data_IF_634725942410
#
_entry.id   IF_634725942410
#
_cell.length_a   1.000
_cell.length_b   1.000
_cell.length_c   1.000
_cell.angle_alpha   90.00
_cell.angle_beta   90.00
_cell.angle_gamma   90.00
#
_symmetry.space_group_name_H-M   'P 1'
#
loop_
_entity.id
_entity.type
_entity.pdbx_description
1 polymer ?
#
# COMPACT_ATOMS: atom_id res chain seq x y z
N UNK A 1 -15.74 -30.39 9.94
CA UNK A 1 -15.30 -29.93 8.38
C UNK A 1 -15.24 -28.51 8.24
N UNK A 2 -14.54 -27.83 8.15
CA UNK A 2 -14.28 -26.71 7.34
C UNK A 2 -12.79 -26.23 6.46
N UNK A 3 -12.73 -26.71 5.68
CA UNK A 3 -11.54 -26.53 4.60
C UNK A 3 -12.38 -25.50 4.02
N UNK A 4 -12.17 -24.01 4.95
CA UNK A 4 -12.36 -22.75 4.37
C UNK A 4 -10.88 -22.37 4.08
N UNK A 5 -11.28 -21.37 2.52
CA UNK A 5 -10.35 -21.31 1.92
C UNK A 5 -8.53 -21.30 2.49
N UNK A 6 -7.13 -21.46 2.11
CA UNK A 6 -6.39 -21.47 2.89
C UNK A 6 -5.61 -20.37 2.31
N UNK A 7 -5.72 -19.00 2.34
CA UNK A 7 -5.30 -17.74 2.26
C UNK A 7 -5.35 -17.07 3.68
N UNK A 8 -4.43 -17.16 4.89
CA UNK A 8 -4.39 -16.76 5.66
C UNK A 8 -4.06 -15.36 6.48
N UNK A 9 -4.64 -14.42 5.35
CA UNK A 9 -4.50 -13.39 5.63
C UNK A 9 -2.93 -12.72 5.22
N UNK A 10 -2.57 -12.76 3.95
CA UNK A 10 -1.27 -11.88 3.34
C UNK A 10 -2.29 -10.73 2.83
N UNK A 11 -2.15 -10.03 3.65
CA UNK A 11 -3.47 -9.10 3.57
C UNK A 11 -3.27 -7.87 2.96
N UNK A 12 -2.01 -7.82 2.14
CA UNK A 12 -1.73 -6.83 1.14
C UNK A 12 -1.31 -6.81 -0.28
N UNK A 13 -1.37 -6.48 -1.21
CA UNK A 13 -1.25 -6.45 -2.72
C UNK A 13 -0.21 -5.53 -2.85
N UNK A 14 0.64 -5.79 -3.44
CA UNK A 14 1.89 -4.63 -4.00
C UNK A 14 2.36 -3.89 -2.78
N UNK A 15 1.32 -2.86 -2.56
CA UNK A 15 1.96 -1.84 -1.57
C UNK A 15 0.37 -1.31 -0.78
N UNK A 16 -0.74 -2.16 -1.46
CA UNK A 16 -1.92 -1.59 -0.63
C UNK A 16 -2.66 -2.47 0.21
N UNK A 17 -3.03 -1.66 1.70
CA UNK A 17 -3.81 -2.47 2.47
C UNK A 17 -5.14 -3.13 2.31
N UNK A 18 -5.70 -4.47 2.58
CA UNK A 18 -6.66 -4.97 2.54
C UNK A 18 -7.07 -4.64 3.94
N UNK A 19 -8.55 -4.65 3.95
CA UNK A 19 -9.24 -4.40 5.06
C UNK A 19 -9.25 -6.05 5.96
N UNK A 20 -8.41 -7.20 5.49
CA UNK A 20 -7.85 -8.12 6.21
C UNK A 20 -7.14 -8.06 7.21
N UNK A 21 -7.72 -8.05 8.50
CA UNK A 21 -6.53 -8.30 9.75
C UNK A 21 -5.53 -9.89 9.89
N UNK A 22 -4.48 -9.42 10.39
CA UNK A 22 -3.33 -10.33 10.77
C UNK A 22 -4.51 -11.38 11.50
N UNK A 23 -4.51 -12.60 12.38
CA UNK A 23 -5.04 -13.30 13.08
C UNK A 23 -4.42 -12.69 14.88
N UNK A 24 -4.99 -12.86 15.59
CA UNK A 24 -4.74 -12.81 17.08
C UNK A 24 -3.17 -13.63 17.11
N UNK A 25 -2.02 -12.92 17.72
CA UNK A 25 -0.72 -13.80 17.86
C UNK A 25 -0.23 -14.04 16.94
N UNK A 26 -0.59 -14.14 15.58
CA UNK A 26 0.15 -14.48 14.28
C UNK A 26 0.91 -12.97 14.22
N UNK A 27 2.62 -13.71 13.38
CA UNK A 27 3.86 -12.72 13.41
C UNK A 27 4.26 -12.76 11.90
N UNK A 28 4.33 -11.68 11.21
CA UNK A 28 4.59 -11.18 9.70
C UNK A 28 5.49 -10.34 9.23
N UNK A 29 6.77 -11.20 8.53
CA UNK A 29 7.77 -10.42 8.04
C UNK A 29 7.24 -9.68 6.58
N UNK A 30 7.47 -8.51 6.15
CA UNK A 30 7.23 -7.74 5.17
C UNK A 30 8.23 -7.02 4.32
N UNK A 31 9.04 -7.38 3.48
CA UNK A 31 9.89 -7.19 2.43
C UNK A 31 9.70 -6.67 1.22
N UNK A 32 10.14 -5.28 1.06
CA UNK A 32 9.93 -4.79 -0.27
C UNK A 32 8.02 -4.44 -0.41
N UNK A 33 7.78 -3.64 0.20
CA UNK A 33 5.95 -3.33 0.64
C UNK A 33 6.01 -2.22 0.92
N UNK A 34 4.85 -1.75 1.53
CA UNK A 34 4.29 -0.02 2.18
C UNK A 34 4.44 -0.08 3.14
N UNK A 35 5.73 -1.28 3.90
CA UNK A 35 6.52 -0.52 4.90
C UNK A 35 7.94 -0.46 4.69
N UNK A 36 8.63 -0.92 3.71
CA UNK A 36 9.54 -0.08 2.92
C UNK A 36 10.42 -1.63 3.10
N UNK A 37 11.51 -1.98 2.93
CA UNK A 37 12.96 -2.45 2.60
C UNK A 37 12.41 -3.67 3.95
N UNK A 38 12.23 -3.41 4.71
CA UNK A 38 11.99 -4.65 5.79
C UNK A 38 10.74 -3.73 7.08
N UNK A 39 9.57 -4.58 7.10
CA UNK A 39 8.68 -4.49 8.05
C UNK A 39 7.94 -5.79 8.63
N UNK A 40 7.51 -5.34 9.96
CA UNK A 40 6.97 -6.65 10.64
C UNK A 40 5.74 -5.99 11.01
N UNK A 41 4.64 -7.08 11.35
CA UNK A 41 3.25 -6.91 11.73
C UNK A 41 2.96 -7.57 12.68
N UNK A 42 1.90 -7.22 13.65
CA UNK A 42 1.69 -8.43 14.25
C UNK A 42 0.05 -8.35 14.58
N UNK A 43 -0.38 -9.58 15.02
CA UNK A 43 -2.29 -9.16 15.06
C UNK A 43 -2.23 -9.24 16.64
N UNK A 44 -2.61 -7.96 17.36
CA UNK A 44 -2.49 -7.65 18.56
C UNK A 44 -4.11 -7.88 19.61
N UNK A 45 -5.19 -8.27 18.53
CA UNK A 45 -6.27 -8.38 19.21
C UNK A 45 -6.94 -9.11 18.00
N UNK A 46 -8.28 -9.49 17.94
CA UNK A 46 -9.19 -9.92 16.87
C UNK A 46 -9.83 -8.81 15.76
N UNK A 47 -9.50 -7.56 16.58
CA UNK A 47 -9.57 -6.46 15.89
C UNK A 47 -8.68 -5.79 15.95
N UNK A 48 -7.14 -5.75 15.98
CA UNK A 48 -6.23 -4.66 15.57
C UNK A 48 -5.04 -5.31 15.59
N UNK A 49 -4.23 -5.31 14.27
CA UNK A 49 -2.82 -5.46 13.62
C UNK A 49 -2.30 -4.26 13.57
N UNK A 50 -1.21 -4.23 14.02
CA UNK A 50 -0.33 -3.40 14.09
C UNK A 50 1.27 -3.53 13.19
N UNK A 51 1.83 -2.84 11.91
CA UNK A 51 3.14 -3.18 12.16
C UNK A 51 3.75 -1.60 11.98
N UNK A 52 5.18 -2.03 12.16
CA UNK A 52 6.51 -1.33 11.90
C UNK A 52 7.79 -1.44 10.70
N UNK A 53 8.42 -0.47 10.31
CA UNK A 53 9.23 -1.29 8.88
C UNK A 53 9.61 0.10 9.03
N UNK A 54 11.04 -0.09 8.11
CA UNK A 54 11.93 0.90 7.57
C UNK A 54 11.77 1.36 5.75
N UNK A 55 11.29 2.45 5.78
CA UNK A 55 10.82 3.00 4.33
C UNK A 55 11.71 2.63 3.56
N UNK A 56 11.93 2.40 1.93
CA UNK A 56 12.80 2.05 1.08
C UNK A 56 14.03 3.16 1.14
N UNK A 57 13.43 4.13 0.55
CA UNK A 57 14.25 5.65 0.52
C UNK A 57 14.28 6.44 1.29
N UNK A 58 14.16 6.33 2.30
CA UNK A 58 14.19 7.54 3.79
C UNK A 58 14.96 6.61 4.81
N UNK A 59 16.03 6.62 5.36
CA UNK A 59 16.40 6.16 6.69
C UNK A 59 15.20 6.82 7.54
N UNK A 60 14.47 5.86 8.29
CA UNK A 60 13.41 6.29 8.95
C UNK A 60 12.49 5.27 9.37
N UNK A 61 11.19 5.26 10.29
CA UNK A 61 10.19 4.31 10.16
C UNK A 61 8.95 5.02 9.72
N UNK A 62 8.67 4.01 9.87
CA UNK A 62 7.19 3.63 9.18
C UNK A 62 6.11 2.87 10.65
N UNK A 63 5.03 3.38 10.60
CA UNK A 63 3.91 2.53 11.80
C UNK A 63 2.77 3.06 11.03
N UNK A 64 2.08 1.60 10.97
CA UNK A 64 0.49 1.04 10.16
C UNK A 64 -0.27 0.57 11.05
N UNK A 65 -1.36 0.77 11.50
CA UNK A 65 -2.28 0.15 12.12
C UNK A 65 -3.14 0.04 11.68
N UNK A 66 -4.18 -1.12 11.62
CA UNK A 66 -5.38 -1.34 11.21
C UNK A 66 -6.48 -1.90 12.31
N UNK A 67 -8.28 -1.30 12.03
CA UNK A 67 -8.81 -1.78 13.46
C UNK A 67 -10.23 -2.12 12.43
N UNK A 68 -10.18 -3.28 12.59
CA UNK A 68 -11.27 -4.14 12.02
C UNK A 68 -13.01 -3.90 12.91
N UNK A 69 -13.55 -3.13 12.04
CA UNK A 69 -15.27 -2.93 12.05
C UNK A 69 -15.86 -4.36 12.32
N UNK A 70 -15.92 -5.10 10.96
CA UNK A 70 -16.29 -6.62 10.85
C UNK A 70 -15.15 -7.62 9.85
N UNK A 71 -15.44 -8.27 10.61
CA UNK A 71 -14.21 -9.69 10.11
C UNK A 71 -14.99 -11.26 9.94
N UNK A 72 -15.55 -11.34 8.93
CA UNK A 72 -16.75 -12.60 8.67
C UNK A 72 -15.59 -12.95 7.68
N UNK A 73 -16.58 -14.21 6.95
CA UNK A 73 -15.82 -15.06 6.02
C UNK A 73 -16.35 -14.45 4.81
N UNK A 74 -15.84 -13.92 3.89
CA UNK A 74 -15.61 -13.58 2.75
C UNK A 74 -15.89 -11.82 2.52
N UNK A 75 -15.37 -11.41 3.73
CA UNK A 75 -16.41 -10.14 4.20
C UNK A 75 -15.15 -9.13 5.36
N UNK A 76 -14.87 -8.27 5.05
CA UNK A 76 -13.80 -7.38 5.75
C UNK A 76 -14.40 -6.00 5.67
N UNK A 77 -14.43 -5.28 6.85
CA UNK A 77 -14.06 -3.92 6.99
C UNK A 77 -13.57 -3.44 7.88
N UNK A 78 -12.54 -2.54 7.54
CA UNK A 78 -11.40 -2.09 8.67
C UNK A 78 -11.39 -0.63 8.04
N UNK A 79 -10.36 0.29 9.51
CA UNK A 79 -9.29 1.45 9.54
C UNK A 79 -8.27 1.23 8.99
N UNK A 80 -7.75 1.80 8.62
CA UNK A 80 -6.50 2.26 8.34
C UNK A 80 -5.80 3.40 8.76
N UNK A 81 -4.22 3.29 9.26
CA UNK A 81 -4.18 4.13 9.57
C UNK A 81 -2.28 3.82 9.45
N UNK A 82 -1.53 4.64 8.73
CA UNK A 82 -0.03 5.16 8.42
C UNK A 82 0.50 5.84 8.60
N UNK A 83 1.57 5.79 8.97
CA UNK A 83 2.53 7.19 9.92
C UNK A 83 4.02 6.70 9.31
N UNK A 84 4.88 8.08 8.80
CA UNK A 84 5.99 7.66 8.71
C UNK A 84 7.00 9.14 8.96
N UNK A 85 7.90 8.68 9.88
CA UNK A 85 8.94 9.37 10.15
C UNK A 85 10.33 9.47 9.48
N UNK A 86 10.69 10.30 8.78
CA UNK A 86 12.04 10.39 7.87
C UNK A 86 12.96 10.67 9.31
N UNK A 87 14.25 10.40 9.02
CA UNK A 87 15.35 10.42 9.81
C UNK A 87 16.20 11.56 9.02
N UNK A 88 15.96 11.10 7.43
CA UNK A 88 16.42 12.53 6.59
C UNK A 88 15.88 12.74 5.94
N UNK A 89 15.38 14.61 5.80
CA UNK A 89 14.60 15.17 4.97
C UNK A 89 14.98 15.58 3.88
N UNK A 90 16.46 15.14 3.58
CA UNK A 90 16.77 15.26 2.30
C UNK A 90 16.72 14.50 0.95
N UNK A 91 16.06 14.43 -0.19
CA UNK A 91 15.50 13.82 -1.49
C UNK A 91 15.19 14.70 -2.28
N UNK A 92 16.34 14.73 -3.50
CA UNK A 92 15.78 15.17 -4.67
C UNK A 92 15.04 13.75 -5.99
N UNK A 93 14.83 13.28 -5.36
CA UNK A 93 14.03 11.89 -6.00
C UNK A 93 12.81 11.36 -5.39
N UNK A 94 11.59 10.72 -5.89
CA UNK A 94 10.82 10.02 -5.62
C UNK A 94 11.72 8.67 -5.19
N UNK A 95 10.58 8.27 -3.62
CA UNK A 95 10.91 7.91 -2.60
C UNK A 95 9.85 6.86 -2.49
N UNK A 96 8.45 6.39 -3.15
CA UNK A 96 8.21 5.46 -2.90
C UNK A 96 8.03 5.06 -4.66
N UNK A 97 7.98 3.77 -4.89
CA UNK A 97 7.95 2.48 -6.08
C UNK A 97 6.45 3.07 -6.29
N UNK A 98 5.20 3.97 -6.26
CA UNK A 98 4.38 4.59 -6.83
C UNK A 98 5.08 6.26 -7.18
N UNK A 99 6.31 6.62 -7.19
CA UNK A 99 6.82 7.72 -7.50
C UNK A 99 6.21 9.00 -6.39
N UNK A 100 5.50 8.37 -5.23
CA UNK A 100 5.43 9.59 -4.35
C UNK A 100 6.35 10.07 -3.45
N UNK A 101 6.64 10.97 -3.40
CA UNK A 101 8.16 11.25 -2.62
C UNK A 101 7.44 11.44 -0.82
N UNK A 102 8.47 11.20 -0.51
CA UNK A 102 8.21 12.12 1.32
C UNK A 102 9.75 13.01 1.43
N UNK A 103 9.98 13.53 0.26
CA UNK A 103 11.06 14.10 0.76
C UNK A 103 10.61 15.77 1.09
N UNK A 104 11.46 16.11 1.97
CA UNK A 104 10.88 17.10 2.59
C UNK A 104 10.07 17.17 3.47
N UNK A 105 9.15 16.02 3.39
CA UNK A 105 8.29 15.77 4.54
C UNK A 105 8.85 15.58 5.39
N UNK A 106 8.29 16.57 6.65
CA UNK A 106 8.02 16.00 7.68
C UNK A 106 7.59 14.62 8.46
N UNK A 107 6.82 14.60 9.31
CA UNK A 107 6.11 13.46 9.47
C UNK A 107 4.55 13.54 8.47
N UNK A 108 4.74 12.27 7.54
CA UNK A 108 3.99 12.01 7.02
C UNK A 108 2.51 10.60 7.65
N UNK A 109 1.13 10.75 6.77
CA UNK A 109 0.76 9.89 7.40
C UNK A 109 -0.32 10.12 6.19
N UNK A 110 -1.30 8.93 5.86
CA UNK A 110 -2.45 8.52 5.50
C UNK A 110 -3.46 7.68 6.56
N UNK A 111 -4.75 8.33 6.37
CA UNK A 111 -5.64 7.18 7.06
C UNK A 111 -6.91 6.95 6.31
N UNK A 112 -7.36 5.70 6.01
CA UNK A 112 -9.20 5.82 5.98
C UNK A 112 -9.85 4.49 6.19
N UNK A 113 -10.97 4.27 5.38
CA UNK A 113 -11.88 3.16 5.26
C UNK A 113 -11.06 2.27 4.59
N UNK A 114 -10.80 0.79 4.70
CA UNK A 114 -10.41 -0.61 3.71
C UNK A 114 -12.21 -1.71 3.94
N UNK A 115 -12.30 -1.51 2.98
CA UNK A 115 -13.29 -2.81 2.49
C UNK A 115 -12.54 -3.95 1.54
N UNK A 116 -12.86 -5.42 2.24
CA UNK A 116 -12.63 -6.60 1.21
C UNK A 116 -13.56 -7.70 1.39
N UNK A 117 -13.96 -7.99 0.34
CA UNK A 117 -14.70 -8.53 -0.38
C UNK A 117 -14.00 -10.07 -0.91
N UNK A 118 -13.88 -11.18 -0.67
CA UNK A 118 -13.54 -12.64 -1.29
C UNK A 118 -14.64 -13.59 -1.03
N UNK A 119 -14.36 -14.58 -2.20
CA UNK A 119 -14.91 -15.68 -1.69
C UNK A 119 -13.62 -16.84 -2.43
N UNK A 120 -13.85 -17.77 -2.90
CA UNK A 120 -12.58 -19.17 -2.75
C UNK A 120 -11.94 -19.21 -4.83
N UNK A 121 -12.50 -17.81 -5.09
CA UNK A 121 -11.98 -18.10 -6.67
C UNK A 121 -11.18 -16.70 -6.57
N UNK A 122 -12.30 -15.50 -6.14
CA UNK A 122 -12.05 -13.91 -6.64
C UNK A 122 -12.31 -13.39 -5.50
N UNK A 123 -11.11 -12.00 -5.24
CA UNK A 123 -11.20 -11.24 -4.19
C UNK A 123 -11.17 -9.58 -4.76
N UNK A 124 -12.04 -9.08 -4.25
CA UNK A 124 -11.90 -7.32 -4.02
C UNK A 124 -11.21 -6.61 -2.90
N UNK A 125 -10.29 -5.99 -3.04
CA UNK A 125 -10.27 -4.79 -1.90
C UNK A 125 -10.08 -3.58 -2.48
N UNK A 126 -10.60 -2.79 -1.55
CA UNK A 126 -10.57 -1.19 -2.11
C UNK A 126 -10.19 -0.02 -0.62
N UNK A 127 -9.84 0.88 -0.95
CA UNK A 127 -9.59 1.85 0.29
C UNK A 127 -9.78 3.59 -0.28
N UNK A 128 -10.36 4.38 0.52
CA UNK A 128 -9.88 5.75 -0.06
C UNK A 128 -9.12 6.34 0.74
N UNK A 129 -8.37 7.20 1.66
CA UNK A 129 -7.63 7.90 2.57
C UNK A 129 -7.45 8.73 2.07
N UNK A 130 -7.39 10.01 3.49
CA UNK A 130 -6.46 11.07 3.51
C UNK A 130 -5.64 10.96 4.03
N UNK A 131 -4.42 11.69 3.07
CA UNK A 131 -3.29 11.79 3.53
C UNK A 131 -2.50 13.19 3.80
N UNK A 132 -1.52 13.68 4.48
CA UNK A 132 -0.96 14.66 4.57
C UNK A 132 0.59 14.69 5.07
N UNK A 133 1.52 15.81 4.34
CA UNK A 133 2.74 15.90 4.75
C UNK A 133 2.88 17.20 5.68
N UNK A 134 3.39 16.70 7.17
CA UNK A 134 3.10 18.02 7.96
C UNK A 134 4.40 19.03 7.62
N UNK A 135 5.62 18.91 7.08
CA UNK A 135 6.69 19.95 6.44
C UNK A 135 6.58 20.44 5.28
N UNK A 136 5.26 20.24 4.43
CA UNK A 136 5.18 20.44 2.97
C UNK A 136 3.65 21.41 2.65
N UNK A 137 3.18 21.03 3.72
CA UNK A 137 1.19 21.57 3.65
C UNK A 137 0.64 20.70 2.70
N UNK A 138 -0.50 20.51 2.24
CA UNK A 138 -1.00 19.66 1.09
C UNK A 138 -1.98 18.04 1.64
N UNK A 139 -2.87 18.77 1.88
CA UNK A 139 -4.02 17.30 1.80
C UNK A 139 -4.11 16.76 0.77
N UNK A 140 -4.08 15.37 0.80
CA UNK A 140 -4.10 14.17 -0.43
C UNK A 140 -5.03 13.11 -0.27
N UNK A 141 -6.07 13.24 -1.47
CA UNK A 141 -6.91 11.89 -1.38
C UNK A 141 -6.56 10.67 -1.93
N UNK A 142 -5.96 9.86 -1.31
CA UNK A 142 -5.63 8.10 -2.17
C UNK A 142 -6.56 7.36 -2.12
N UNK A 143 -6.60 6.68 -3.20
CA UNK A 143 -7.54 5.67 -3.58
C UNK A 143 -7.00 4.78 -4.02
N UNK A 144 -7.19 3.59 -3.89
CA UNK A 144 -6.94 1.94 -4.56
C UNK A 144 -7.89 0.89 -4.57
N UNK A 145 -8.19 0.35 -5.73
CA UNK A 145 -8.74 -0.75 -5.78
C UNK A 145 -7.84 -2.42 -6.46
N UNK A 146 -7.81 -2.95 -5.39
CA UNK A 146 -7.45 -4.33 -6.06
C UNK A 146 -7.65 -5.81 -6.30
N UNK A 147 -8.03 -6.25 -7.50
CA UNK A 147 -8.75 -7.35 -7.93
C UNK A 147 -7.95 -8.77 -7.84
N UNK A 148 -8.00 -9.60 -7.12
CA UNK A 148 -7.42 -10.84 -7.53
C UNK A 148 -8.43 -11.98 -7.57
N UNK A 149 -7.79 -12.77 -8.47
CA UNK A 149 -8.20 -14.36 -9.11
C UNK A 149 -7.16 -15.33 -8.98
N UNK A 150 -7.79 -16.62 -8.36
CA UNK A 150 -7.51 -17.31 -8.11
C UNK A 150 -7.25 -17.90 -9.25
N UNK A 151 -6.32 -18.53 -9.93
CA UNK A 151 -5.90 -19.58 -11.15
C UNK A 151 -5.77 -21.35 -10.73
N UNK A 152 -5.29 -21.43 -10.33
CA UNK A 152 -5.20 -22.18 -8.93
C UNK A 152 -4.41 -22.59 -7.87
N UNK A 153 -4.52 -23.41 -6.87
CA UNK A 153 -4.02 -23.40 -5.86
C UNK A 153 -2.15 -22.92 -5.96
N UNK A 154 -1.98 -21.74 -4.99
CA UNK A 154 -0.81 -21.63 -4.41
C UNK A 154 -0.73 -20.53 -5.63
N UNK A 155 -1.62 -19.91 -6.79
CA UNK A 155 -1.31 -19.05 -7.70
C UNK A 155 -2.25 -17.94 -7.79
N UNK A 156 -2.09 -16.72 -8.06
CA UNK A 156 -3.19 -15.71 -8.11
C UNK A 156 -2.89 -14.66 -9.01
N UNK A 157 -3.72 -14.57 -10.09
CA UNK A 157 -3.84 -12.76 -11.12
C UNK A 157 -3.91 -11.44 -10.07
N UNK A 158 -3.49 -10.68 -10.65
CA UNK A 158 -3.48 -9.42 -9.60
C UNK A 158 -3.96 -8.21 -10.20
N UNK A 159 -4.91 -7.74 -10.07
CA UNK A 159 -4.72 -6.42 -11.21
C UNK A 159 -4.79 -5.03 -9.91
N UNK A 160 -4.58 -4.33 -9.51
CA UNK A 160 -4.51 -2.78 -8.73
C UNK A 160 -4.67 -1.69 -9.33
N UNK A 161 -5.06 -0.84 -9.22
CA UNK A 161 -6.13 0.44 -9.69
C UNK A 161 -5.22 1.39 -8.49
N UNK A 162 -4.52 2.27 -8.63
CA UNK A 162 -3.97 3.43 -7.40
C UNK A 162 -4.14 4.25 -8.14
N UNK A 163 -5.00 5.85 -7.50
CA UNK A 163 -4.97 7.03 -7.76
C UNK A 163 -4.39 8.14 -6.55
N UNK A 164 -3.89 9.27 -6.75
CA UNK A 164 -3.58 10.06 -6.06
C UNK A 164 -4.62 11.69 -6.44
N UNK A 165 -5.00 12.05 -5.62
CA UNK A 165 -5.64 13.57 -5.70
C UNK A 165 -5.07 14.88 -4.96
N UNK A 166 -4.98 15.22 -5.50
CA UNK A 166 -4.35 16.46 -4.49
C UNK A 166 -5.08 17.57 -3.95
N UNK A 167 -5.53 17.56 -2.54
CA UNK A 167 -7.00 18.35 -1.97
C UNK A 167 -6.62 19.95 -1.96
N UNK A 168 -4.89 20.36 -1.12
CA UNK A 168 -5.07 21.47 -1.03
C UNK A 168 -3.60 21.58 -1.30
N UNK A 169 -3.15 23.51 -1.67
CA UNK A 169 -1.73 23.69 -2.40
C UNK A 169 -0.98 23.34 -1.47
N UNK A 170 0.44 22.34 -1.91
CA UNK A 170 1.79 22.72 -0.66
C UNK A 170 1.98 23.58 -1.32
N UNK A 171 2.46 24.49 -0.21
CA UNK A 171 3.04 25.73 -0.28
C UNK A 171 4.81 26.28 -0.20
N UNK A 172 5.85 25.13 -0.40
CA UNK A 172 6.60 25.01 0.11
C UNK A 172 7.31 25.25 -2.00
N UNK A 173 7.96 26.36 -1.94
CA UNK A 173 8.67 26.43 -3.52
C UNK A 173 9.56 25.42 -3.91
N UNK A 174 10.34 24.59 -3.09
CA UNK A 174 11.27 23.67 -3.11
C UNK A 174 10.60 22.36 -3.32
N UNK A 175 9.44 22.36 -3.17
CA UNK A 175 8.33 20.71 -3.72
C UNK A 175 7.45 20.61 -4.95
N UNK A 176 7.72 22.02 -5.37
CA UNK A 176 6.88 22.16 -6.79
C UNK A 176 7.39 21.36 -8.12
N UNK A 177 8.53 21.06 -7.98
CA UNK A 177 9.05 19.51 -8.61
C UNK A 177 8.53 18.47 -8.70
N UNK A 178 7.99 17.86 -7.61
CA UNK A 178 7.80 16.88 -7.31
C UNK A 178 6.46 16.66 -6.90
N UNK A 179 5.20 17.97 -6.58
CA UNK A 179 4.27 17.80 -6.16
C UNK A 179 3.29 18.97 -7.06
N UNK A 180 4.02 19.15 -8.48
CA UNK A 180 3.23 19.84 -9.82
C UNK A 180 2.83 21.38 -9.59
N UNK A 181 2.43 22.44 -10.24
CA UNK A 181 2.50 23.53 -10.39
C UNK A 181 0.93 23.47 -9.72
N UNK A 182 0.36 22.96 -8.28
CA UNK A 182 -0.56 23.84 -7.58
C UNK A 182 -1.92 23.80 -8.47
N UNK A 183 -2.42 22.61 -8.89
CA UNK A 183 -3.49 22.84 -9.19
C UNK A 183 -3.99 21.06 -8.87
N UNK A 184 -5.01 20.63 -8.67
CA UNK A 184 -5.57 19.33 -8.39
C UNK A 184 -5.33 18.76 -9.30
N UNK A 185 -4.49 17.11 -9.23
CA UNK A 185 -4.29 16.82 -10.49
C UNK A 185 -4.50 15.14 -9.88
N UNK A 186 -5.33 14.65 -11.02
CA UNK A 186 -5.31 13.02 -10.61
C UNK A 186 -4.18 12.55 -11.35
N UNK A 187 -3.69 11.52 -10.54
CA UNK A 187 -2.17 10.82 -10.58
C UNK A 187 -2.82 9.36 -10.72
N UNK A 188 -3.20 8.89 -11.82
CA UNK A 188 -3.39 6.98 -12.26
C UNK A 188 -2.43 6.29 -12.09
N UNK A 189 -2.50 4.97 -11.62
CA UNK A 189 -1.05 3.92 -11.58
C UNK A 189 -2.25 2.29 -11.69
N UNK A 190 -1.49 1.84 -12.81
CA UNK A 190 -1.98 0.50 -12.90
C UNK A 190 -0.80 -0.53 -12.70
N UNK A 191 -1.38 -1.67 -11.76
CA UNK A 191 -0.08 -2.21 -11.08
C UNK A 191 -0.77 -3.58 -11.67
N UNK A 192 -0.37 -4.94 -12.48
CA UNK A 192 -0.58 -6.21 -12.70
C UNK A 192 0.31 -7.18 -12.61
N UNK A 193 -0.34 -8.18 -11.86
CA UNK A 193 0.83 -9.55 -11.94
C UNK A 193 0.21 -10.69 -11.34
N UNK A 194 1.53 -11.60 -10.70
CA UNK A 194 1.00 -12.87 -10.30
C UNK A 194 1.49 -12.62 -8.55
N UNK A 195 0.26 -13.22 -7.56
CA UNK A 195 0.85 -13.94 -6.74
C UNK A 195 1.20 -15.42 -6.73
N UNK A 196 2.16 -15.53 -6.01
CA UNK A 196 2.84 -16.97 -5.77
C UNK A 196 2.70 -16.88 -4.26
N UNK A 197 1.64 -18.42 -3.47
CA UNK A 197 1.35 -18.36 -2.08
C UNK A 197 1.60 -19.64 -1.37
N UNK A 198 1.95 -19.64 -0.89
CA UNK A 198 1.06 -20.87 0.25
C UNK A 198 0.69 -20.08 1.64
N UNK A 199 1.09 -21.27 2.60
CA UNK A 199 0.26 -21.11 4.10
C UNK A 199 0.93 -19.78 4.55
N UNK A 200 2.29 -20.09 4.42
CA UNK A 200 3.33 -18.91 5.36
C UNK A 200 3.71 -17.76 4.49
N UNK A 201 3.88 -17.99 2.94
CA UNK A 201 4.63 -17.29 2.17
C UNK A 201 3.67 -16.82 1.12
N UNK A 202 3.68 -15.53 0.33
CA UNK A 202 3.09 -14.69 -0.57
C UNK A 202 4.54 -13.60 -1.15
N UNK A 203 4.53 -14.11 -2.51
CA UNK A 203 5.58 -13.31 -3.39
C UNK A 203 4.80 -12.71 -4.23
N UNK A 204 4.40 -11.30 -4.57
CA UNK A 204 3.74 -10.63 -5.63
C UNK A 204 4.87 -10.40 -6.68
N UNK A 205 4.34 -10.37 -8.05
CA UNK A 205 5.69 -9.98 -9.09
C UNK A 205 4.99 -9.61 -10.25
N UNK A 206 5.11 -8.43 -10.47
CA UNK A 206 4.21 -7.40 -11.37
C UNK A 206 5.05 -6.47 -12.04
N UNK A 207 3.96 -5.48 -12.72
CA UNK A 207 4.58 -4.20 -13.20
C UNK A 207 3.56 -3.02 -13.13
N UNK A 208 4.35 -2.00 -12.83
CA UNK A 208 3.55 -0.56 -12.71
C UNK A 208 3.82 0.19 -13.40
N UNK A 209 2.65 0.75 -13.98
CA UNK A 209 2.40 1.81 -14.80
C UNK A 209 1.50 2.92 -14.83
N UNK A 210 2.61 4.31 -14.90
CA UNK A 210 2.11 5.33 -14.82
C UNK A 210 0.48 5.38 -15.97
N UNK A 211 -0.25 6.00 -15.89
CA UNK A 211 -1.35 6.04 -17.45
C UNK A 211 -1.82 7.05 -17.45
N UNK A 212 -1.08 8.72 -16.77
CA UNK A 212 -0.91 9.87 -17.44
C UNK A 212 0.55 10.42 -17.34
N UNK A 213 0.75 11.30 -18.38
CA UNK A 213 1.84 12.13 -18.59
C UNK A 213 2.54 12.99 -17.10
N UNK A 214 1.24 13.16 -16.26
CA UNK A 214 1.37 14.35 -14.94
C UNK A 214 2.13 13.05 -14.18
N UNK A 215 2.04 11.69 -14.30
CA UNK A 215 2.45 10.88 -13.18
C UNK A 215 3.87 11.35 -12.89
N UNK A 216 4.88 11.29 -11.36
CA UNK A 216 6.20 11.73 -11.39
C UNK A 216 7.26 10.33 -11.89
N UNK A 217 6.46 8.98 -12.05
CA UNK A 217 7.04 7.98 -13.11
C UNK A 217 6.88 7.61 -13.90
N UNK A 218 6.45 8.47 -15.06
CA UNK A 218 5.91 8.65 -16.68
C UNK A 218 7.62 8.57 -16.85
N UNK A 219 7.76 7.63 -18.12
CA UNK A 219 8.94 7.70 -18.75
C UNK A 219 8.48 7.56 -20.28
N UNK A 220 8.96 8.16 -21.39
CA UNK A 220 8.95 7.79 -22.64
C UNK A 220 9.68 6.85 -23.31
N UNK A 221 10.61 6.40 -22.16
CA UNK A 221 12.16 4.98 -22.66
C UNK A 221 11.24 4.13 -22.07
N UNK A 222 10.59 4.03 -20.61
CA UNK A 222 10.42 3.11 -19.78
C UNK A 222 9.23 2.82 -19.48
N UNK A 223 7.82 2.17 -20.19
CA UNK A 223 6.67 2.78 -19.86
C UNK A 223 6.14 1.55 -18.75
N UNK A 224 6.65 0.56 -18.39
CA UNK A 224 6.54 -0.21 -17.00
C UNK A 224 7.25 -0.09 -15.92
N UNK A 225 7.30 -0.32 -14.78
CA UNK A 225 8.77 -0.70 -13.95
C UNK A 225 7.90 -1.62 -12.65
N UNK A 226 9.35 -2.82 -12.91
CA UNK A 226 8.75 -4.20 -12.24
C UNK A 226 8.25 -3.80 -10.76
N UNK A 227 7.81 -4.65 -10.15
CA UNK A 227 7.28 -4.78 -8.94
C UNK A 227 7.60 -6.03 -8.21
N UNK A 228 8.30 -5.89 -7.12
CA UNK A 228 8.54 -7.12 -6.11
C UNK A 228 7.61 -6.57 -4.93
N UNK A 229 6.71 -7.51 -3.81
CA UNK A 229 6.53 -7.80 -2.50
C UNK A 229 6.63 -8.80 -2.39
N UNK A 230 7.20 -9.15 -0.88
CA UNK A 230 7.13 -10.10 -0.36
C UNK A 230 6.68 -10.45 1.34
N UNK A 231 5.94 -11.58 1.65
CA UNK A 231 5.36 -11.19 3.04
C UNK A 231 5.80 -12.76 3.17
N UNK A 232 6.06 -13.29 4.73
CA UNK A 232 6.43 -14.45 5.52
C UNK A 232 5.37 -14.14 6.55
N UNK A 233 4.98 -15.74 6.85
CA UNK A 233 4.45 -15.66 8.56
C UNK A 233 4.81 -16.68 9.31
N UNK A 234 5.46 -16.22 10.16
CA UNK A 234 6.29 -17.20 11.23
C UNK A 234 5.38 -18.07 12.08
#
# INVERSE_FOLDING_TARGET
>A
MQRGSEDPGMSQHFQMPSAVLLRYGDFAGMYLTHLGWVGLRRGLTRAIDVGVGVPYYFLGVSLDARVGFVQREGFAAAWWAYATIPFVAEGERPTSQLGFTWSFAGLGWATGPLVSLWNDRIGVHAGVHLAQRTGLGGAWLFSHVTAEVRLIEGIKLLLQGVSFNELSLEKSDTARPLVGNGSARWLPYGLAGVRFYTRRFSADMGALAPLSRDCPLWSERLAVIPWVALTHRF
#
